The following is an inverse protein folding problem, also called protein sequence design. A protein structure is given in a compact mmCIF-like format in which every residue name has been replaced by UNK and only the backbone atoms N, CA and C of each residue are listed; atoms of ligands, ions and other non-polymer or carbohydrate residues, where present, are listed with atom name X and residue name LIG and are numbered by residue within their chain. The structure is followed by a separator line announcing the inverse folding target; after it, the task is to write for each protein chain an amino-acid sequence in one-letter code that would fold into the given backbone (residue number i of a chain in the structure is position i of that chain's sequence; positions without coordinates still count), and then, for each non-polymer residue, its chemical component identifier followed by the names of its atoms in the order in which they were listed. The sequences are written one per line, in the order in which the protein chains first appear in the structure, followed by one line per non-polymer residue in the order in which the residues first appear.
data_IF_541725826644
#
_entry.id   IF_541725826644
#
_cell.length_a   1.000
_cell.length_b   1.000
_cell.length_c   1.000
_cell.angle_alpha   90.00
_cell.angle_beta   90.00
_cell.angle_gamma   90.00
#
_symmetry.space_group_name_H-M   'P 1'
#
loop_
_entity.id
_entity.type
_entity.pdbx_description
1 polymer ?
#
# COMPACT_ATOMS: atom_id res chain seq x y z
N UNK A 1 -24.01 -17.38 -6.69
CA UNK A 1 -22.69 -17.29 -5.99
C UNK A 1 -22.36 -18.20 -4.60
N UNK A 2 -23.58 -17.95 -3.22
CA UNK A 2 -23.54 -18.88 -2.44
C UNK A 2 -23.61 -20.52 -2.78
N UNK A 3 -24.00 -21.12 -3.89
CA UNK A 3 -23.82 -22.81 -4.25
C UNK A 3 -22.09 -22.51 -5.03
N UNK A 4 -21.64 -21.75 -5.39
CA UNK A 4 -20.54 -22.09 -6.36
C UNK A 4 -19.51 -21.88 -4.79
N UNK A 5 -19.83 -21.43 -3.79
CA UNK A 5 -18.76 -21.46 -2.64
C UNK A 5 -18.89 -22.34 -1.76
N UNK A 6 -20.19 -23.15 -1.67
CA UNK A 6 -20.67 -24.20 -0.82
C UNK A 6 -19.81 -25.65 -1.70
N UNK A 7 -19.78 -25.49 -2.99
CA UNK A 7 -19.44 -26.55 -3.73
C UNK A 7 -17.86 -26.27 -3.49
N UNK A 8 -17.11 -25.22 -3.74
CA UNK A 8 -15.86 -25.19 -3.54
C UNK A 8 -15.03 -25.61 -2.26
N UNK A 9 -16.17 -25.40 -1.09
CA UNK A 9 -15.60 -25.21 0.04
C UNK A 9 -16.00 -26.87 0.59
N UNK A 10 -16.58 -27.54 -0.01
CA UNK A 10 -16.70 -29.23 -0.38
C UNK A 10 -15.37 -29.70 -0.50
N UNK A 11 -14.71 -29.38 -1.67
CA UNK A 11 -13.46 -29.98 -2.26
C UNK A 11 -12.88 -29.83 -1.66
N UNK A 12 -12.53 -29.35 -0.77
CA UNK A 12 -11.11 -28.59 0.00
C UNK A 12 -9.88 -29.12 -0.57
N UNK A 13 -9.77 -27.81 -1.59
CA UNK A 13 -8.53 -27.83 -2.28
C UNK A 13 -7.53 -27.66 -1.45
N UNK A 14 -6.27 -27.78 -2.01
CA UNK A 14 -5.01 -27.29 -0.82
C UNK A 14 -4.62 -25.85 -0.98
N UNK A 15 -5.43 -25.26 -2.01
CA UNK A 15 -4.91 -23.91 -2.13
C UNK A 15 -6.67 -22.92 -2.12
N UNK A 16 -7.33 -22.24 -0.97
CA UNK A 16 -8.31 -21.26 -1.97
C UNK A 16 -7.80 -20.20 -2.39
N UNK A 17 -8.20 -19.70 -3.47
CA UNK A 17 -8.24 -18.60 -4.05
C UNK A 17 -9.64 -17.53 -4.03
N UNK A 18 -9.79 -16.86 -3.13
CA UNK A 18 -11.22 -16.12 -2.68
C UNK A 18 -10.92 -14.80 -2.94
N UNK A 19 -11.80 -14.26 -4.17
CA UNK A 19 -11.87 -12.70 -4.14
C UNK A 19 -13.53 -12.39 -3.65
N UNK A 20 -13.20 -11.37 -2.93
CA UNK A 20 -14.67 -10.77 -2.29
C UNK A 20 -15.69 -11.69 -1.89
N UNK A 21 -15.49 -13.03 -1.30
CA UNK A 21 -15.91 -14.08 -0.91
C UNK A 21 -17.13 -13.48 0.19
N UNK A 22 -17.33 -12.28 1.08
CA UNK A 22 -17.77 -11.94 1.46
C UNK A 22 -19.56 -11.40 0.57
N UNK A 23 -19.11 -10.48 -0.52
CA UNK A 23 -20.13 -10.13 -0.88
C UNK A 23 -21.43 -11.24 -1.46
N UNK A 24 -22.84 -10.88 -1.21
CA UNK A 24 -24.04 -10.74 -0.91
C UNK A 24 -24.24 -12.31 0.08
N UNK A 25 -23.36 -12.25 0.90
CA UNK A 25 -23.27 -12.82 1.74
C UNK A 25 -24.16 -12.30 3.37
N UNK A 26 -24.90 -12.78 3.86
CA UNK A 26 -25.62 -12.09 5.33
C UNK A 26 -24.37 -12.44 6.31
N UNK A 27 -25.30 -11.70 7.31
CA UNK A 27 -24.02 -11.98 8.65
C UNK A 27 -23.51 -13.15 9.39
N UNK A 28 -24.24 -14.28 9.34
CA UNK A 28 -24.30 -15.25 9.81
C UNK A 28 -23.13 -16.00 8.76
N UNK A 29 -24.07 -16.28 7.57
CA UNK A 29 -22.80 -16.84 6.53
C UNK A 29 -21.85 -16.34 6.65
N UNK A 30 -21.36 -15.17 7.10
CA UNK A 30 -19.87 -14.41 7.10
C UNK A 30 -19.11 -15.16 8.61
N UNK A 31 -19.67 -14.82 9.48
CA UNK A 31 -19.78 -15.63 10.38
C UNK A 31 -18.86 -17.28 10.46
N UNK A 32 -20.04 -17.87 9.55
CA UNK A 32 -19.50 -19.63 9.47
C UNK A 32 -18.58 -19.34 8.50
N UNK A 33 -18.36 -18.72 7.52
CA UNK A 33 -16.90 -18.57 6.91
C UNK A 33 -15.65 -18.45 7.46
N UNK A 34 -15.69 -17.32 8.11
CA UNK A 34 -14.47 -17.35 8.84
C UNK A 34 -14.22 -18.24 9.88
N UNK A 35 -15.55 -18.59 10.62
CA UNK A 35 -14.58 -20.30 11.45
C UNK A 35 -14.13 -21.16 10.58
N UNK A 36 -14.90 -21.03 9.60
CA UNK A 36 -13.96 -22.20 8.69
C UNK A 36 -12.98 -21.96 7.73
N UNK A 37 -12.88 -20.95 7.71
CA UNK A 37 -11.26 -20.42 7.22
C UNK A 37 -10.04 -20.29 8.25
N UNK A 38 -10.26 -19.88 9.27
CA UNK A 38 -9.69 -20.10 10.49
C UNK A 38 -9.19 -21.67 10.41
N UNK A 39 -10.39 -22.25 10.52
CA UNK A 39 -9.89 -23.91 11.06
C UNK A 39 -9.51 -24.85 9.36
N UNK A 40 -9.15 -24.34 8.30
CA UNK A 40 -8.80 -24.53 7.01
C UNK A 40 -7.28 -24.74 7.04
N UNK A 41 -6.90 -26.67 6.95
CA UNK A 41 -5.67 -27.12 6.93
C UNK A 41 -5.07 -26.36 5.61
N UNK A 42 -5.46 -26.14 4.89
CA UNK A 42 -4.51 -25.67 3.02
C UNK A 42 -4.53 -23.91 3.56
N UNK A 43 -3.76 -23.56 2.22
CA UNK A 43 -3.44 -22.29 2.24
C UNK A 43 -4.48 -21.19 1.98
N UNK A 44 -4.66 -20.31 2.12
CA UNK A 44 -5.93 -19.33 1.47
C UNK A 44 -5.49 -17.96 1.32
N UNK A 45 -5.68 -17.67 0.11
CA UNK A 45 -5.31 -16.29 -0.16
C UNK A 45 -6.60 -15.48 -0.54
N UNK A 46 -6.81 -14.36 -0.27
CA UNK A 46 -8.19 -13.92 -0.26
C UNK A 46 -8.03 -12.25 -0.43
N UNK A 47 -8.73 -11.94 -0.87
CA UNK A 47 -9.09 -10.17 -1.39
C UNK A 47 -10.32 -9.90 -1.01
N UNK A 48 -10.32 -9.20 0.03
CA UNK A 48 -11.58 -8.74 0.25
C UNK A 48 -11.41 -6.99 1.08
N UNK A 49 -12.64 -6.28 0.89
CA UNK A 49 -12.64 -4.71 1.52
C UNK A 49 -13.43 -4.74 2.61
N UNK A 50 -13.61 -5.64 3.37
CA UNK A 50 -14.02 -5.85 4.24
C UNK A 50 -12.87 -5.97 5.47
N UNK A 51 -12.67 -5.21 6.34
CA UNK A 51 -11.57 -5.12 7.18
C UNK A 51 -12.01 -5.99 7.80
N UNK A 52 -12.49 -6.37 8.91
CA UNK A 52 -13.10 -7.22 9.93
C UNK A 52 -12.85 -8.64 9.59
N UNK A 53 -13.64 -9.15 8.45
CA UNK A 53 -13.45 -10.41 8.13
C UNK A 53 -11.77 -10.76 7.54
N UNK A 54 -11.02 -9.64 7.03
CA UNK A 54 -9.57 -9.73 6.77
C UNK A 54 -8.71 -10.07 8.37
N UNK A 55 -9.15 -9.05 9.16
CA UNK A 55 -8.24 -8.83 10.36
C UNK A 55 -8.92 -10.48 11.45
N UNK A 56 -10.06 -11.05 11.17
CA UNK A 56 -10.59 -12.25 11.77
C UNK A 56 -9.64 -13.42 11.08
N UNK A 57 -9.57 -13.58 9.85
CA UNK A 57 -9.28 -14.58 8.67
C UNK A 57 -7.84 -14.90 8.44
N UNK A 58 -7.15 -13.71 8.53
CA UNK A 58 -5.54 -13.32 7.88
C UNK A 58 -4.74 -13.19 9.05
N UNK A 59 -4.13 -13.94 8.56
CA UNK A 59 -2.75 -14.52 9.83
C UNK A 59 -0.90 -13.58 9.05
N UNK A 60 -1.33 -13.14 7.66
CA UNK A 60 -0.36 -12.51 7.22
C UNK A 60 -0.85 -11.67 5.55
N UNK A 61 -0.49 -10.64 5.62
CA UNK A 61 -1.15 -9.75 4.22
C UNK A 61 0.19 -9.38 3.81
N UNK A 62 -0.14 -9.27 2.22
CA UNK A 62 0.73 -8.86 1.15
C UNK A 62 -0.05 -7.80 0.63
N UNK A 63 1.41 -6.49 -0.16
CA UNK A 63 0.56 -5.08 -0.57
C UNK A 63 1.63 -5.73 -1.51
N UNK A 64 0.86 -5.26 -2.44
CA UNK A 64 1.65 -4.85 -4.38
C UNK A 64 1.72 -3.44 -4.07
N UNK A 65 2.50 -2.82 -4.35
CA UNK A 65 2.65 -0.89 -4.28
C UNK A 65 4.15 -0.85 -5.32
N UNK A 66 3.84 0.33 -6.33
CA UNK A 66 4.92 0.55 -7.13
C UNK A 66 5.53 -0.64 -7.90
N UNK A 67 4.88 -1.84 -8.17
CA UNK A 67 5.65 -2.94 -8.87
C UNK A 67 6.05 -3.88 -8.00
N UNK A 68 6.57 -3.95 -6.72
CA UNK A 68 6.94 -4.07 -5.46
C UNK A 68 5.96 -4.68 -4.63
N UNK A 69 6.63 -6.02 -4.32
CA UNK A 69 5.51 -7.11 -3.41
C UNK A 69 6.03 -7.04 -2.11
N UNK A 70 4.97 -6.23 -0.88
CA UNK A 70 5.59 -6.47 0.52
C UNK A 70 4.85 -7.60 1.26
N UNK A 71 5.65 -8.85 1.90
CA UNK A 71 4.83 -9.26 2.92
C UNK A 71 5.13 -9.10 4.31
N UNK A 72 3.63 -8.99 4.76
CA UNK A 72 3.82 -8.60 6.47
C UNK A 72 3.40 -9.64 7.29
N UNK A 73 4.18 -10.40 7.98
CA UNK A 73 3.48 -11.74 8.80
C UNK A 73 2.42 -11.24 9.85
N UNK A 74 1.43 -10.55 9.93
CA UNK A 74 0.67 -9.97 10.58
C UNK A 74 -0.60 -9.78 10.04
N UNK A 75 -1.78 -9.64 10.70
CA UNK A 75 -3.31 -9.56 10.36
C UNK A 75 -3.26 -8.25 9.61
N UNK A 76 -4.46 -7.65 9.46
CA UNK A 76 -4.68 -6.50 8.74
C UNK A 76 -4.46 -5.21 9.22
N UNK A 77 -5.03 -5.40 10.56
CA UNK A 77 -4.84 -4.16 11.46
C UNK A 77 -3.77 -3.98 11.95
N UNK A 78 -2.75 -4.49 11.99
CA UNK A 78 -1.24 -4.16 12.74
C UNK A 78 -0.67 -4.09 10.88
N UNK A 79 -1.03 -4.59 9.67
CA UNK A 79 -0.30 -4.31 8.58
C UNK A 79 -0.65 -2.66 8.73
N UNK A 80 -2.08 -2.32 8.77
CA UNK A 80 -2.00 -0.74 8.39
C UNK A 80 -1.27 -0.15 8.84
N UNK A 81 -0.92 -0.25 10.51
CA UNK A 81 -0.01 0.71 11.38
C UNK A 81 1.54 0.61 10.03
N UNK A 82 1.73 -0.81 10.45
CA UNK A 82 3.28 -0.70 10.00
C UNK A 82 3.40 -0.16 8.22
N UNK A 83 2.02 -0.43 7.90
CA UNK A 83 2.51 0.56 6.24
C UNK A 83 2.53 2.03 6.36
N UNK A 84 1.43 2.70 7.51
CA UNK A 84 1.63 4.42 7.93
C UNK A 84 3.27 4.75 8.75
N UNK A 85 3.60 3.55 9.03
CA UNK A 85 5.20 3.55 9.69
C UNK A 85 6.42 4.24 8.43
N UNK A 86 6.16 3.13 7.79
CA UNK A 86 7.02 2.38 6.39
C UNK A 86 6.67 3.87 5.45
N UNK A 87 5.50 4.34 5.10
CA UNK A 87 5.12 5.41 4.86
C UNK A 87 5.84 6.48 5.01
N UNK A 88 5.50 7.19 6.34
CA UNK A 88 6.78 8.08 7.04
C UNK A 88 7.62 8.05 6.72
N UNK A 89 8.44 6.95 7.21
CA UNK A 89 10.13 7.41 6.65
C UNK A 89 10.45 7.15 5.10
N UNK A 90 9.42 6.54 3.97
CA UNK A 90 9.73 7.05 2.81
C UNK A 90 9.47 8.34 2.26
N UNK A 91 8.46 8.79 3.00
CA UNK A 91 8.57 10.35 2.72
C UNK A 91 9.49 11.34 3.32
N UNK A 92 10.00 11.15 4.59
CA UNK A 92 11.51 11.46 5.09
C UNK A 92 12.24 11.31 4.32
N UNK A 93 12.59 10.52 3.38
CA UNK A 93 13.78 9.38 3.33
C UNK A 93 13.43 10.56 1.50
N UNK A 94 12.59 10.99 1.18
CA UNK A 94 12.19 11.63 0.25
C UNK A 94 12.65 13.03 -0.06
N UNK A 95 11.87 13.89 1.42
CA UNK A 95 12.44 14.92 1.40
C UNK A 95 13.49 15.26 1.54
N UNK A 96 14.30 14.64 2.63
CA UNK A 96 15.81 14.88 2.47
C UNK A 96 16.25 14.57 1.18
N UNK A 97 16.25 13.64 0.18
CA UNK A 97 16.76 13.70 -0.90
C UNK A 97 16.44 14.69 -1.67
N UNK A 98 15.21 15.09 -1.81
CA UNK A 98 14.76 16.63 -2.48
C UNK A 98 15.74 18.06 -1.92
N UNK A 99 15.69 18.17 -1.20
CA UNK A 99 16.72 19.15 -0.15
C UNK A 99 18.33 18.61 -0.60
N UNK A 100 18.45 17.41 -0.76
CA UNK A 100 19.94 17.13 -1.27
C UNK A 100 20.16 17.63 -2.69
N UNK A 101 18.90 17.46 -3.76
CA UNK A 101 19.02 17.65 -4.83
C UNK A 101 19.16 18.94 -5.42
N UNK A 102 18.13 19.98 -4.37
CA UNK A 102 17.65 21.09 -4.68
C UNK A 102 19.29 22.22 -4.22
N UNK A 103 19.98 21.78 -2.90
CA UNK A 103 20.99 22.14 -2.76
C UNK A 103 22.52 22.03 -3.08
N UNK A 104 22.45 21.19 -3.82
CA UNK A 104 23.38 20.55 -5.31
C UNK A 104 23.14 21.25 -6.66
N UNK A 105 21.84 21.50 -7.14
CA UNK A 105 21.52 22.08 -8.12
C UNK A 105 22.12 23.84 -7.70
N UNK A 106 21.69 24.01 -7.01
CA UNK A 106 21.84 25.64 -6.20
C UNK A 106 23.91 25.99 -6.66
N UNK A 107 24.03 24.67 -5.81
CA UNK A 107 25.57 24.52 -6.20
C UNK A 107 26.16 24.98 -7.76
N UNK A 108 25.53 23.79 -8.76
CA UNK A 108 25.77 23.75 -10.00
C UNK A 108 25.68 25.07 -10.57
N UNK A 109 24.49 25.51 -10.26
CA UNK A 109 24.15 27.26 -10.72
C UNK A 109 25.20 28.41 -10.60
N UNK A 110 25.13 28.06 -9.25
CA UNK A 110 26.24 29.17 -8.82
C UNK A 110 27.80 29.26 -9.13
N UNK A 111 28.35 27.91 -9.45
CA UNK A 111 29.79 28.15 -9.89
C UNK A 111 29.51 27.44 -10.92
N UNK A 112 28.17 27.39 -12.12
CA UNK A 112 28.41 26.86 -13.72
C UNK A 112 29.99 27.60 -14.41
N UNK A 113 30.43 28.64 -13.91
CA UNK A 113 31.05 29.53 -14.52
C UNK A 113 32.06 29.85 -14.19
N UNK A 114 32.58 29.54 -13.07
CA UNK A 114 33.86 29.32 -12.37
C UNK A 114 34.85 28.26 -12.73
N UNK A 115 35.89 28.87 -13.85
CA UNK A 115 37.18 27.81 -13.77
C UNK A 115 37.66 26.89 -12.85
N UNK A 116 37.74 27.48 -12.04
CA UNK A 116 38.50 26.86 -10.34
C UNK A 116 37.56 26.02 -9.91
N UNK A 117 36.37 26.15 -10.25
CA UNK A 117 35.14 24.80 -9.84
C UNK A 117 34.71 23.61 -10.65
N UNK A 118 35.16 24.21 -11.86
CA UNK A 118 34.87 23.42 -12.84
C UNK A 118 34.68 21.47 -12.47
N UNK A 119 35.66 20.74 -12.17
CA UNK A 119 35.45 19.80 -11.50
C UNK A 119 34.65 19.29 -10.54
N UNK A 120 34.50 20.08 -9.12
CA UNK A 120 33.34 19.64 -8.59
C UNK A 120 32.10 19.87 -8.79
N UNK A 121 32.01 21.08 -9.61
CA UNK A 121 30.52 20.98 -10.70
C UNK A 121 30.65 19.99 -11.13
N UNK A 122 31.20 19.35 -11.64
CA UNK A 122 30.89 17.94 -13.02
C UNK A 122 30.95 17.06 -11.90
N UNK A 123 31.49 16.68 -11.17
CA UNK A 123 31.42 15.74 -10.30
C UNK A 123 30.31 15.73 -9.50
N UNK A 124 29.33 16.82 -8.75
CA UNK A 124 27.89 17.01 -8.79
C UNK A 124 27.42 16.71 -9.72
N UNK A 125 27.44 17.23 -10.64
CA UNK A 125 26.51 16.70 -12.23
C UNK A 125 26.10 15.47 -12.18
N UNK A 126 27.30 14.61 -12.16
CA UNK A 126 27.52 13.46 -12.23
C UNK A 126 26.98 12.53 -11.42
N UNK A 127 26.77 12.90 -9.89
CA UNK A 127 25.76 12.29 -8.63
C UNK A 127 24.75 12.25 -8.76
N UNK A 128 24.32 13.70 -9.39
CA UNK A 128 22.82 13.91 -9.88
C UNK A 128 22.53 12.59 -10.69
N UNK A 129 22.92 12.61 -11.88
CA UNK A 129 22.71 11.97 -12.57
C UNK A 129 22.70 9.99 -12.91
N UNK A 130 23.83 10.14 -11.44
CA UNK A 130 23.42 8.71 -10.74
C UNK A 130 22.55 8.28 -10.12
N UNK A 131 21.49 9.27 -9.04
CA UNK A 131 20.60 9.24 -8.47
C UNK A 131 19.45 8.50 -8.64
N UNK A 132 19.84 7.61 -7.93
CA UNK A 132 17.93 6.73 -7.97
C UNK A 132 16.94 7.49 -7.31
N UNK A 133 16.07 8.20 -8.11
CA UNK A 133 14.99 9.02 -7.48
C UNK A 133 14.05 8.06 -6.61
N UNK A 134 13.86 8.48 -5.57
CA UNK A 134 12.92 7.90 -4.25
C UNK A 134 11.45 8.21 -4.69
N UNK A 135 10.97 6.96 -4.92
CA UNK A 135 9.32 6.96 -5.11
C UNK A 135 8.31 6.98 -4.17
N UNK A 136 7.55 7.63 -3.84
CA UNK A 136 6.40 7.77 -3.13
C UNK A 136 5.07 7.11 -3.33
N UNK A 137 4.78 6.18 -2.63
CA UNK A 137 3.40 5.67 -2.49
C UNK A 137 2.68 7.29 -2.85
N UNK A 138 1.39 7.28 -4.00
CA UNK A 138 0.85 8.34 -4.02
C UNK A 138 -0.80 7.88 -2.66
N UNK A 139 -1.30 8.57 -2.02
CA UNK A 139 -2.45 8.81 -0.92
C UNK A 139 -3.34 8.81 -2.13
N UNK A 140 -4.03 7.64 -1.93
CA UNK A 140 -5.57 7.64 -2.41
C UNK A 140 -6.11 8.81 -1.70
N UNK A 141 -6.26 9.92 -2.01
CA UNK A 141 -6.62 11.55 -1.48
C UNK A 141 -7.80 11.37 -1.90
N UNK A 142 -8.33 10.37 -2.31
CA UNK A 142 -9.58 10.81 -3.49
C UNK A 142 -11.12 10.83 -1.65
N UNK A 143 -10.76 11.58 -1.37
CA UNK A 143 -11.69 12.14 -0.09
C UNK A 143 -12.96 12.96 -0.88
N UNK A 144 -13.51 12.07 -0.89
CA UNK A 144 -15.58 12.43 -1.39
C UNK A 144 -15.78 14.23 -0.58
N UNK A 145 -15.68 15.13 -1.16
CA UNK A 145 -15.83 16.41 -0.50
C UNK A 145 -17.26 16.73 -0.90
N UNK A 146 -18.16 16.04 -0.72
CA UNK A 146 -19.57 16.24 -0.62
C UNK A 146 -19.90 17.64 0.57
N UNK A 147 -19.91 18.88 -0.21
CA UNK A 147 -20.75 19.87 -0.04
C UNK A 147 -22.55 19.86 -0.55
N UNK A 148 -22.99 19.67 0.83
CA UNK A 148 -24.41 19.33 1.21
C UNK A 148 -24.53 21.08 1.43
N UNK A 149 -25.63 21.43 -0.11
CA UNK A 149 -26.02 22.93 -0.03
C UNK A 149 -26.95 22.70 1.46
N UNK A 150 -27.22 23.98 2.13
CA UNK A 150 -27.89 24.29 2.95
C UNK A 150 -29.49 23.85 2.41
N UNK A 151 -30.42 23.34 3.40
CA UNK A 151 -31.67 23.20 3.24
C UNK A 151 -32.16 24.45 3.06
N UNK A 152 -33.85 24.64 1.83
CA UNK A 152 -34.42 25.67 2.21
C UNK A 152 -35.00 25.98 3.34
N UNK A 153 -34.93 27.08 3.65
CA UNK A 153 -35.46 27.78 4.83
C UNK A 153 -37.33 27.65 4.75
N UNK A 154 -37.72 26.91 4.70
CA UNK A 154 -39.36 26.76 5.54
C UNK A 154 -39.79 27.95 5.86
#
# INVERSE_FOLDING_TARGET
MRIALAKLLLKRPSIFLLDEPTNHLDIESIQWLEEYLKNYNGAVLLISHDRAFLDNVTTRTVEISLGKVYDYKVPYSKYVVLRAERRAQQMAAYENQQRLIEKTEEFIEKFRYKPTKSNQVQSRVKQLEKLERIEVDEEDLSRLNIKFPPAPRS
#
